data_IF_536387624926
#
_entry.id   IF_536387624926
#
_cell.length_a   1.000
_cell.length_b   1.000
_cell.length_c   1.000
_cell.angle_alpha   90.00
_cell.angle_beta   90.00
_cell.angle_gamma   90.00
#
_symmetry.space_group_name_H-M   'P 1'
#
loop_
_entity.id
_entity.type
_entity.pdbx_description
1 polymer ?
#
# COMPACT_ATOMS: atom_id res chain seq x y z
N UNK A 1 20.12 23.75 -19.85
CA UNK A 1 19.34 23.98 -18.46
C UNK A 1 19.38 23.29 -17.04
N UNK A 2 20.09 23.53 -16.26
CA UNK A 2 20.18 22.59 -15.31
C UNK A 2 18.67 22.55 -14.49
N UNK A 3 17.92 21.19 -14.79
CA UNK A 3 16.41 21.42 -14.44
C UNK A 3 16.85 21.27 -12.52
N UNK A 4 15.77 22.22 -12.40
CA UNK A 4 16.06 22.74 -10.53
C UNK A 4 14.74 22.14 -9.80
N UNK A 5 15.11 20.48 -9.70
CA UNK A 5 14.37 19.69 -9.51
C UNK A 5 13.81 20.42 -7.64
N UNK A 6 12.21 20.04 -7.33
CA UNK A 6 11.96 20.38 -6.12
C UNK A 6 12.18 19.21 -5.13
N UNK A 7 12.44 19.92 -3.73
CA UNK A 7 12.74 18.57 -2.83
C UNK A 7 11.40 18.28 -2.47
N UNK A 8 11.19 16.47 -2.59
CA UNK A 8 10.27 16.40 -2.59
C UNK A 8 9.63 15.51 -1.23
N UNK A 9 8.88 15.29 -0.26
CA UNK A 9 8.72 14.71 1.09
C UNK A 9 7.61 13.94 0.19
N UNK A 10 7.57 12.41 0.10
CA UNK A 10 7.06 11.59 0.20
C UNK A 10 6.35 10.97 1.43
N UNK A 11 5.29 11.17 1.42
CA UNK A 11 4.12 10.17 2.58
C UNK A 11 3.54 8.83 1.66
N UNK A 12 3.87 7.88 2.71
CA UNK A 12 3.39 6.77 2.26
C UNK A 12 3.27 5.66 3.38
N UNK A 13 2.68 4.93 2.82
CA UNK A 13 2.83 3.00 3.72
C UNK A 13 4.40 2.46 3.46
N UNK A 14 4.90 2.75 2.09
CA UNK A 14 5.48 1.73 2.04
C UNK A 14 6.89 2.80 1.77
N UNK A 15 8.22 2.19 1.69
CA UNK A 15 9.07 2.55 1.63
C UNK A 15 10.05 2.21 0.14
N UNK A 16 11.05 3.59 0.14
CA UNK A 16 11.88 2.89 -1.25
C UNK A 16 12.18 1.70 -1.64
N UNK A 17 11.71 0.47 -2.23
CA UNK A 17 12.50 -1.08 -2.33
C UNK A 17 12.38 -1.41 -3.64
N UNK A 18 13.16 -2.54 -3.26
CA UNK A 18 12.42 -3.53 -4.80
C UNK A 18 12.27 -4.74 -4.70
N UNK A 19 11.43 -4.84 -3.61
CA UNK A 19 10.59 -6.29 -2.72
C UNK A 19 9.50 -6.02 -3.10
N UNK A 20 9.06 -4.80 -2.40
CA UNK A 20 7.29 -4.98 -2.39
C UNK A 20 6.87 -4.31 -3.31
N UNK A 21 5.68 -4.59 -4.14
CA UNK A 21 5.00 -3.77 -5.19
C UNK A 21 4.81 -2.48 -4.99
N UNK A 22 4.42 -1.60 -3.83
CA UNK A 22 4.45 -0.54 -3.33
C UNK A 22 5.98 0.33 -3.54
N UNK A 23 6.48 -0.49 -2.82
CA UNK A 23 8.65 -0.11 -2.90
C UNK A 23 9.02 -0.26 -4.30
N UNK A 24 8.87 -0.92 -5.13
CA UNK A 24 9.17 -1.24 -6.60
C UNK A 24 8.03 -0.05 -7.44
N UNK A 25 7.07 0.11 -7.24
CA UNK A 25 5.93 1.11 -7.81
C UNK A 25 6.62 2.73 -7.51
N UNK A 26 6.88 3.20 -6.25
CA UNK A 26 7.56 3.99 -5.96
C UNK A 26 8.79 4.42 -6.57
N UNK A 27 9.83 3.39 -6.04
CA UNK A 27 11.31 3.42 -6.84
C UNK A 27 11.17 3.93 -8.66
N UNK A 28 10.00 3.26 -9.46
CA UNK A 28 9.94 3.96 -10.80
C UNK A 28 9.47 4.85 -11.00
N UNK A 29 8.55 5.02 -9.94
CA UNK A 29 7.97 6.82 -10.47
C UNK A 29 8.66 7.63 -10.24
N UNK A 30 9.88 7.55 -9.29
CA UNK A 30 11.26 8.73 -8.98
C UNK A 30 12.19 8.62 -9.79
N UNK A 31 12.79 7.14 -9.99
CA UNK A 31 13.63 6.95 -10.79
C UNK A 31 14.32 8.22 -11.79
N UNK A 32 15.09 8.48 -11.63
CA UNK A 32 15.98 9.38 -12.69
C UNK A 32 15.56 11.00 -11.57
N UNK A 33 14.84 11.11 -10.43
CA UNK A 33 15.39 12.27 -9.93
C UNK A 33 16.48 12.23 -8.79
N UNK A 34 16.83 13.51 -8.61
CA UNK A 34 18.20 13.69 -7.73
C UNK A 34 17.88 13.09 -6.13
N UNK A 35 18.52 11.83 -5.82
CA UNK A 35 18.03 11.07 -4.74
C UNK A 35 18.35 11.90 -3.44
N UNK A 36 19.30 13.10 -3.45
CA UNK A 36 19.16 14.01 -2.23
C UNK A 36 17.95 15.15 -2.26
N UNK A 37 17.06 14.95 -3.25
CA UNK A 37 15.99 16.08 -3.61
C UNK A 37 14.49 15.18 -3.41
N UNK A 38 14.66 14.06 -2.61
CA UNK A 38 13.68 13.18 -2.12
C UNK A 38 13.75 12.72 -0.63
N UNK A 39 12.95 12.56 0.12
CA UNK A 39 12.62 12.13 1.24
C UNK A 39 11.41 11.17 1.51
N UNK A 40 11.19 10.38 2.24
CA UNK A 40 10.25 9.30 2.25
C UNK A 40 10.06 9.49 3.89
N UNK A 41 8.81 9.52 4.11
CA UNK A 41 8.00 8.92 5.35
C UNK A 41 7.16 7.87 5.39
N UNK A 42 7.67 6.98 5.95
CA UNK A 42 6.56 5.29 6.07
C UNK A 42 6.93 4.82 7.05
N UNK A 43 5.70 3.80 7.09
CA UNK A 43 6.16 2.79 8.04
C UNK A 43 6.14 1.29 7.95
N UNK A 44 6.95 1.32 6.27
CA UNK A 44 7.25 -0.43 6.14
C UNK A 44 8.76 -0.67 6.99
N UNK A 45 8.56 -2.58 7.26
CA UNK A 45 9.81 -2.61 7.93
C UNK A 45 10.78 -3.08 6.60
N UNK A 46 10.24 -3.03 5.44
CA UNK A 46 11.37 -3.78 4.71
C UNK A 46 12.14 -2.83 4.27
N UNK A 47 13.89 -3.49 3.68
CA UNK A 47 15.27 -2.69 3.94
C UNK A 47 14.79 -1.91 3.09
N UNK A 48 15.45 -0.38 3.05
CA UNK A 48 15.65 0.26 1.87
C UNK A 48 16.31 0.59 0.64
N UNK A 49 15.91 1.12 -0.28
CA UNK A 49 16.74 1.48 -1.15
C UNK A 49 16.95 2.76 -1.58
N UNK A 50 18.48 3.09 -0.85
CA UNK A 50 19.36 4.14 -0.93
C UNK A 50 19.74 4.68 -2.25
N UNK A 51 19.82 4.21 -3.61
CA UNK A 51 19.92 4.38 -5.11
C UNK A 51 18.55 5.94 -5.59
N UNK A 52 17.02 5.61 -5.40
CA UNK A 52 16.64 6.66 -5.90
C UNK A 52 16.36 7.85 -4.47
N UNK A 53 16.15 7.08 -3.67
CA UNK A 53 16.15 8.29 -2.39
C UNK A 53 17.18 8.53 -0.92
N UNK A 54 17.76 8.99 -0.67
CA UNK A 54 18.43 8.93 0.36
C UNK A 54 17.63 9.17 2.38
N UNK A 55 17.12 10.13 1.53
CA UNK A 55 16.52 10.56 2.77
C UNK A 55 15.02 9.77 3.56
N UNK A 56 14.93 9.00 4.73
CA UNK A 56 13.92 8.26 5.77
C UNK A 56 13.69 8.84 6.98
N UNK A 57 12.42 8.54 7.00
CA UNK A 57 11.86 8.48 8.28
C UNK A 57 10.87 7.66 8.36
N UNK A 58 11.19 6.31 9.12
CA UNK A 58 10.12 5.75 9.82
C UNK A 58 9.28 6.03 10.95
N UNK A 59 7.91 5.87 10.39
CA UNK A 59 7.05 6.12 11.54
C UNK A 59 6.99 5.34 12.21
N UNK A 60 6.73 5.31 13.66
CA UNK A 60 6.86 4.34 15.06
C UNK A 60 5.29 4.73 15.45
N UNK A 61 4.98 3.78 16.65
CA UNK A 61 3.58 4.64 17.70
C UNK A 61 3.51 5.88 17.93
N UNK A 62 4.62 6.28 18.21
CA UNK A 62 4.51 7.94 18.93
C UNK A 62 3.97 8.82 17.94
N UNK A 63 4.21 8.72 16.49
CA UNK A 63 4.05 9.73 15.45
C UNK A 63 2.43 8.76 15.22
N UNK A 64 1.91 7.32 15.36
CA UNK A 64 0.52 7.06 14.68
C UNK A 64 0.25 6.61 15.95
N UNK A 65 -0.63 7.54 16.46
CA UNK A 65 -1.69 6.93 17.65
C UNK A 65 -3.26 6.51 17.65
N UNK A 66 -3.64 5.50 18.13
CA UNK A 66 -4.89 5.06 18.41
C UNK A 66 -5.88 6.50 18.62
N UNK A 67 -6.91 6.42 17.67
CA UNK A 67 -7.53 7.71 18.91
C UNK A 67 -8.61 7.04 20.04
N UNK A 68 -9.05 7.91 20.74
CA UNK A 68 -10.05 7.80 21.94
C UNK A 68 -11.39 7.14 21.76
N UNK A 69 -11.95 6.15 22.18
CA UNK A 69 -11.53 5.07 23.25
C UNK A 69 -10.49 4.14 23.12
N UNK A 70 -9.87 3.69 21.71
CA UNK A 70 -9.76 2.56 21.42
C UNK A 70 -8.43 2.64 22.28
N UNK A 71 -7.54 3.69 22.35
CA UNK A 71 -6.29 4.32 23.25
C UNK A 71 -6.17 3.67 24.16
N UNK A 72 -6.79 3.47 25.33
CA UNK A 72 -7.03 2.44 26.22
C UNK A 72 -7.12 0.83 26.28
N UNK A 73 -7.52 0.47 24.99
CA UNK A 73 -7.42 -1.10 24.31
C UNK A 73 -5.44 -1.15 24.28
N UNK A 74 -5.24 -0.08 23.83
CA UNK A 74 -3.87 -0.44 23.32
C UNK A 74 -3.11 -1.17 24.69
N UNK A 75 -3.02 -0.19 25.99
CA UNK A 75 -2.25 -1.22 27.01
C UNK A 75 -2.61 -2.71 27.11
N UNK A 76 -3.86 -3.28 26.91
CA UNK A 76 -3.73 -5.04 27.09
C UNK A 76 -3.54 -5.15 25.63
N UNK A 77 -3.42 -4.65 24.71
CA UNK A 77 -2.94 -5.51 22.78
C UNK A 77 -1.13 -5.58 23.64
N UNK A 78 -0.58 -4.25 23.86
CA UNK A 78 1.31 -4.21 23.94
C UNK A 78 1.46 -5.18 24.94
N UNK A 79 0.64 -5.32 26.15
CA UNK A 79 1.18 -6.46 26.81
C UNK A 79 1.41 -8.23 26.59
N UNK A 80 0.26 -8.26 25.32
CA UNK A 80 -0.36 -9.24 24.71
C UNK A 80 0.85 -9.47 23.60
N UNK A 81 1.65 -8.84 23.08
CA UNK A 81 3.38 -8.84 22.36
C UNK A 81 3.90 -9.07 22.40
N UNK A 82 4.54 -8.54 24.02
CA UNK A 82 5.18 -8.78 25.19
C UNK A 82 6.05 -10.00 25.00
N UNK A 83 4.38 -10.66 25.10
CA UNK A 83 4.82 -12.43 25.80
C UNK A 83 4.87 -12.94 24.63
N UNK A 84 5.06 -12.48 23.45
CA UNK A 84 5.13 -13.72 22.38
C UNK A 84 6.53 -13.17 21.74
N UNK A 85 7.40 -11.90 22.35
CA UNK A 85 8.48 -11.81 21.13
C UNK A 85 10.02 -12.68 22.51
N UNK A 86 10.04 -14.07 21.78
CA UNK A 86 11.19 -14.49 22.26
C UNK A 86 12.05 -14.19 20.85
N UNK A 87 13.55 -14.40 20.99
CA UNK A 87 14.27 -13.68 20.22
C UNK A 87 13.92 -13.97 18.50
N UNK A 88 14.24 -12.68 18.30
CA UNK A 88 13.54 -12.51 16.55
C UNK A 88 14.26 -13.69 15.39
N UNK A 89 13.92 -14.14 14.75
CA UNK A 89 14.45 -14.73 13.91
C UNK A 89 12.85 -14.84 13.06
N UNK A 90 13.77 -14.14 11.76
CA UNK A 90 12.61 -14.32 10.27
C UNK A 90 11.23 -14.55 10.29
N UNK A 91 10.14 -13.34 10.12
CA UNK A 91 8.91 -13.77 9.96
C UNK A 91 8.37 -15.07 8.33
N UNK A 92 8.51 -16.00 8.93
CA UNK A 92 8.24 -17.06 8.75
C UNK A 92 6.86 -17.40 8.66
N UNK A 93 5.79 -17.36 8.29
CA UNK A 93 4.86 -17.79 8.02
C UNK A 93 4.21 -18.95 9.12
N UNK A 94 3.18 -18.08 10.51
CA UNK A 94 2.83 -18.79 11.01
C UNK A 94 1.75 -19.35 10.86
N UNK A 95 1.67 -20.68 10.92
CA UNK A 95 0.42 -21.57 10.48
C UNK A 95 -0.84 -21.66 11.62
N UNK A 96 -1.45 -21.91 11.36
CA UNK A 96 -3.13 -21.73 12.07
C UNK A 96 -2.69 -22.54 13.74
N UNK A 97 -2.34 -21.57 14.41
CA UNK A 97 -1.94 -21.82 16.23
C UNK A 97 -3.82 -21.46 16.49
N UNK A 98 -4.15 -21.90 17.40
CA UNK A 98 -5.33 -22.27 17.62
C UNK A 98 -6.32 -21.00 18.61
N UNK A 99 -5.25 -19.77 18.46
CA UNK A 99 -5.77 -18.28 18.52
C UNK A 99 -6.32 -17.72 17.90
N UNK A 100 -6.34 -18.23 16.56
CA UNK A 100 -7.08 -16.98 15.41
C UNK A 100 -8.76 -16.87 15.42
N UNK A 101 -9.40 -18.08 16.44
CA UNK A 101 -10.63 -17.28 16.05
C UNK A 101 -11.03 -16.48 17.31
N UNK A 102 -10.46 -15.93 18.08
CA UNK A 102 -11.00 -14.17 19.10
C UNK A 102 -10.12 -13.50 18.51
N UNK A 103 -9.28 -13.07 17.54
CA UNK A 103 -8.59 -12.43 16.63
C UNK A 103 -9.35 -12.03 15.80
N UNK A 104 -9.89 -13.31 14.77
CA UNK A 104 -10.67 -12.88 13.84
C UNK A 104 -12.39 -12.65 14.58
N UNK A 105 -12.64 -13.18 15.24
CA UNK A 105 -13.93 -12.46 16.22
C UNK A 105 -13.76 -10.89 16.26
N UNK A 106 -12.54 -10.91 16.74
CA UNK A 106 -12.47 -9.08 17.15
C UNK A 106 -12.30 -8.59 15.77
N UNK A 107 -11.89 -8.51 15.12
CA UNK A 107 -11.80 -8.22 13.63
C UNK A 107 -13.31 -8.36 12.91
N UNK A 108 -13.80 -8.98 12.96
CA UNK A 108 -15.20 -8.86 12.37
C UNK A 108 -16.20 -7.78 13.65
N UNK A 109 -15.81 -7.95 14.71
CA UNK A 109 -16.56 -7.00 15.81
C UNK A 109 -16.10 -5.80 15.74
N UNK A 110 -14.91 -5.06 15.34
CA UNK A 110 -14.09 -4.00 15.40
C UNK A 110 -14.28 -3.67 13.92
N UNK A 111 -13.90 -4.63 12.73
CA UNK A 111 -13.74 -3.97 11.55
C UNK A 111 -12.01 -4.20 11.12
N UNK A 112 -12.03 -3.81 10.00
CA UNK A 112 -10.62 -4.10 9.89
C UNK A 112 -9.09 -3.42 10.27
N UNK A 113 -9.56 -2.22 11.03
CA UNK A 113 -8.88 -1.46 11.44
C UNK A 113 -9.68 -0.72 12.48
N UNK A 114 -8.78 -0.44 13.80
CA UNK A 114 -9.13 1.19 14.79
C UNK A 114 -8.49 2.14 14.15
N UNK A 115 -9.47 3.43 14.13
CA UNK A 115 -9.05 4.35 13.51
C UNK A 115 -7.62 5.04 14.21
N UNK A 116 -6.49 5.50 13.73
CA UNK A 116 -5.43 6.08 14.17
C UNK A 116 -5.73 7.27 13.46
N UNK A 117 -4.59 8.51 13.79
CA UNK A 117 -4.50 9.85 13.96
C UNK A 117 -2.77 9.92 13.77
N UNK A 118 -2.61 10.82 12.97
CA UNK A 118 -1.11 11.00 13.39
C UNK A 118 -0.96 12.21 14.13
N UNK A 119 0.30 12.17 14.92
CA UNK A 119 1.05 12.79 15.67
C UNK A 119 2.60 13.49 15.23
N UNK A 120 2.53 14.74 15.15
CA UNK A 120 3.60 15.08 14.97
C UNK A 120 5.19 15.63 16.16
N UNK A 121 5.67 14.24 16.39
CA UNK A 121 6.54 14.28 16.99
C UNK A 121 7.45 15.31 16.77
N UNK A 122 8.38 15.65 18.27
CA UNK A 122 9.73 16.84 17.70
C UNK A 122 10.84 16.20 17.18
N UNK A 123 11.25 14.83 17.17
CA UNK A 123 11.87 14.32 16.32
C UNK A 123 11.58 14.16 14.60
N UNK A 124 10.39 13.70 14.63
CA UNK A 124 9.69 14.43 12.76
C UNK A 124 9.71 15.57 12.51
N UNK A 125 9.58 16.30 13.51
CA UNK A 125 9.34 18.21 12.92
C UNK A 125 10.79 18.50 13.06
N UNK A 126 11.91 18.00 13.59
CA UNK A 126 13.54 18.06 13.37
C UNK A 126 14.02 17.87 11.86
N UNK A 127 13.59 16.36 11.63
CA UNK A 127 13.93 15.78 10.76
C UNK A 127 13.41 16.68 9.15
N UNK A 128 11.82 17.01 9.41
CA UNK A 128 11.08 17.75 7.92
C UNK A 128 11.85 19.08 7.80
N UNK A 129 12.39 19.91 9.61
CA UNK A 129 12.70 20.96 9.44
C UNK A 129 14.22 21.07 8.62
N UNK A 130 14.83 19.90 8.93
CA UNK A 130 16.20 19.73 8.05
C UNK A 130 16.50 19.24 7.43
N UNK A 131 15.40 18.35 6.26
CA UNK A 131 15.30 18.39 4.92
C UNK A 131 14.90 19.24 4.17
N UNK A 132 13.96 20.49 4.80
CA UNK A 132 13.12 21.19 4.08
C UNK A 132 12.50 20.97 2.86
N UNK A 133 11.65 20.48 2.88
CA UNK A 133 10.81 20.08 1.64
C UNK A 133 9.95 21.31 0.82
N UNK A 134 10.04 21.37 -0.41
CA UNK A 134 8.94 22.11 -1.23
C UNK A 134 8.03 22.07 -1.75
N UNK A 135 7.78 20.73 -1.70
CA UNK A 135 6.64 19.75 -2.50
C UNK A 135 6.29 18.38 -1.55
N UNK A 136 4.81 18.28 -1.22
CA UNK A 136 4.32 17.11 -0.33
C UNK A 136 3.98 16.10 -1.42
N UNK A 137 4.02 15.47 -1.25
CA UNK A 137 3.49 13.78 -2.36
C UNK A 137 3.21 13.15 -1.51
N UNK A 138 1.99 12.88 -1.51
CA UNK A 138 0.87 12.31 -0.43
C UNK A 138 0.74 10.63 -1.70
N UNK A 139 1.14 9.61 -1.19
CA UNK A 139 0.79 8.12 -1.97
C UNK A 139 0.03 7.39 -1.22
N UNK A 140 -1.13 8.11 -1.24
CA UNK A 140 -2.34 7.58 0.17
C UNK A 140 -2.56 6.29 0.27
N UNK A 141 -2.69 5.50 1.17
CA UNK A 141 -3.82 4.36 2.11
C UNK A 141 -4.46 3.74 2.82
N UNK A 142 -4.30 4.80 3.74
CA UNK A 142 -4.68 5.13 4.86
C UNK A 142 -5.54 6.00 5.38
N UNK A 143 -6.33 6.20 6.68
CA UNK A 143 -6.82 7.35 7.51
C UNK A 143 -5.52 8.33 7.88
N UNK A 144 -4.33 7.65 8.52
CA UNK A 144 -3.94 7.75 9.39
C UNK A 144 -2.44 9.08 8.42
N UNK A 145 -2.40 8.48 6.94
CA UNK A 145 -1.45 8.78 5.83
C UNK A 145 -2.59 10.41 5.47
N UNK A 146 -3.66 10.24 5.28
CA UNK A 146 -4.35 11.12 4.68
C UNK A 146 -4.33 12.52 5.88
N UNK A 147 -4.63 12.14 7.12
CA UNK A 147 -4.35 13.02 8.36
C UNK A 147 -2.47 13.54 8.57
N UNK A 148 -1.93 12.87 7.92
CA UNK A 148 -0.26 13.09 8.65
C UNK A 148 -0.14 14.16 7.34
N UNK A 149 -0.09 13.68 6.09
CA UNK A 149 0.04 15.26 4.66
C UNK A 149 -0.95 15.84 5.03
N UNK A 150 -2.24 16.05 5.96
CA UNK A 150 -2.20 17.28 5.54
C UNK A 150 -1.88 18.02 6.77
N UNK A 151 -1.64 17.85 8.19
CA UNK A 151 -0.92 18.00 8.93
C UNK A 151 0.38 18.63 8.28
N UNK A 152 1.32 17.89 7.73
CA UNK A 152 2.18 18.38 7.43
C UNK A 152 2.30 19.69 6.26
N UNK A 153 1.55 19.19 5.21
CA UNK A 153 0.62 20.64 4.30
C UNK A 153 0.82 21.51 4.96
N UNK A 154 0.14 21.90 5.84
CA UNK A 154 -0.56 22.99 7.13
C UNK A 154 0.93 23.85 7.92
N UNK A 155 1.38 22.57 8.57
CA UNK A 155 2.53 23.27 9.53
C UNK A 155 3.26 23.81 8.72
N UNK A 156 4.14 23.37 7.93
CA UNK A 156 4.88 23.95 6.73
C UNK A 156 4.59 25.08 5.74
N UNK A 157 3.36 25.04 5.40
CA UNK A 157 2.53 25.74 4.16
C UNK A 157 3.48 25.05 2.98
N UNK A 158 3.60 24.31 3.00
CA UNK A 158 3.96 23.29 1.37
C UNK A 158 3.16 23.06 0.86
N UNK A 159 3.28 23.11 -0.91
CA UNK A 159 1.77 22.55 -1.52
C UNK A 159 2.07 21.37 -1.33
N UNK A 160 0.79 20.47 -1.78
CA UNK A 160 0.41 19.45 -1.80
C UNK A 160 -0.08 18.70 -3.01
N UNK A 161 0.70 17.43 -3.47
CA UNK A 161 0.21 16.75 -4.66
C UNK A 161 -0.20 15.43 -3.78
N UNK A 162 -1.39 14.72 -4.47
CA UNK A 162 -2.10 13.58 -3.87
C UNK A 162 -2.02 12.60 -5.14
N UNK A 163 -1.82 11.54 -4.73
CA UNK A 163 -1.81 10.05 -5.73
C UNK A 163 -2.51 9.36 -5.42
N UNK A 164 -3.50 8.54 -5.95
CA UNK A 164 -4.57 7.62 -5.25
C UNK A 164 -4.07 6.22 -6.52
N UNK A 165 -3.65 5.20 -5.73
CA UNK A 165 -2.59 3.78 -7.00
C UNK A 165 -4.45 2.79 -6.86
N UNK A 166 -5.15 2.84 -5.82
CA UNK A 166 -5.99 1.98 -5.72
C UNK A 166 -7.21 2.81 -5.19
N UNK A 167 -8.30 2.16 -5.50
CA UNK A 167 -9.51 2.77 -4.77
C UNK A 167 -9.69 2.24 -3.59
N UNK A 168 -8.78 2.11 -2.54
CA UNK A 168 -8.94 1.78 -1.13
C UNK A 168 -9.67 2.42 -0.48
N UNK A 169 -10.46 3.77 -0.55
CA UNK A 169 -11.54 4.72 0.37
C UNK A 169 -12.38 4.57 -0.31
N UNK A 170 -12.88 3.30 -1.15
CA UNK A 170 -14.19 2.16 -1.31
C UNK A 170 -14.44 1.29 -0.50
N UNK A 171 -13.31 0.45 0.21
CA UNK A 171 -13.21 -0.75 0.69
C UNK A 171 -12.68 -1.06 2.17
N UNK A 172 -11.88 0.56 2.43
CA UNK A 172 -11.38 0.25 3.64
C UNK A 172 -13.10 0.93 4.90
N UNK A 173 -13.00 0.32 5.73
CA UNK A 173 -13.83 0.52 6.76
C UNK A 173 -15.48 0.93 6.74
N UNK A 174 -15.40 -0.04 5.40
CA UNK A 174 -17.25 -0.41 5.05
C UNK A 174 -17.61 -1.49 5.88
N UNK A 175 -17.31 -2.34 6.69
CA UNK A 175 -17.42 -3.20 7.46
C UNK A 175 -17.24 -3.26 8.87
N UNK A 176 -18.14 -4.03 9.90
CA UNK A 176 -17.77 -4.21 11.60
C UNK A 176 -18.60 -3.48 12.04
N UNK A 177 -18.65 -2.96 13.65
CA UNK A 177 -18.95 -2.15 14.40
C UNK A 177 -19.05 -0.67 14.43
N UNK A 178 -17.38 -0.52 13.50
CA UNK A 178 -16.87 0.17 13.69
C UNK A 178 -16.66 1.76 12.03
N UNK A 179 -17.23 0.88 11.28
CA UNK A 179 -17.56 1.22 9.90
C UNK A 179 -18.39 2.81 9.28
N UNK A 180 -19.53 2.32 10.13
CA UNK A 180 -20.76 3.51 10.01
C UNK A 180 -20.23 4.63 10.71
N UNK A 181 -19.30 4.82 11.34
CA UNK A 181 -18.38 6.23 12.05
C UNK A 181 -16.94 6.56 11.42
N UNK A 182 -16.17 5.60 11.23
CA UNK A 182 -14.89 5.23 10.54
C UNK A 182 -14.75 5.75 9.27
N UNK A 183 -15.67 4.84 8.40
CA UNK A 183 -15.69 5.47 6.96
C UNK A 183 -16.07 6.69 6.80
N UNK A 184 -17.39 7.46 6.88
CA UNK A 184 -17.85 9.19 7.35
C UNK A 184 -16.62 10.08 7.26
N UNK A 185 -16.04 9.51 8.31
CA UNK A 185 -14.80 10.39 8.75
C UNK A 185 -13.55 10.43 7.49
N UNK A 186 -13.32 8.70 7.04
CA UNK A 186 -12.50 8.66 6.57
C UNK A 186 -12.44 9.85 4.87
N UNK A 187 -13.96 9.68 4.49
CA UNK A 187 -14.11 10.16 3.19
C UNK A 187 -14.27 11.75 3.86
N UNK A 188 -14.86 12.67 4.29
CA UNK A 188 -14.31 13.83 5.36
C UNK A 188 -13.03 14.26 4.95
N UNK A 189 -12.29 13.74 5.88
CA UNK A 189 -10.72 14.35 5.98
C UNK A 189 -10.17 13.84 4.33
N UNK A 190 -10.41 12.85 3.77
CA UNK A 190 -9.68 12.56 2.34
C UNK A 190 -10.30 13.64 1.32
N UNK A 191 -11.81 14.05 1.40
CA UNK A 191 -12.18 15.35 0.70
C UNK A 191 -11.80 16.91 1.15
N UNK A 192 -11.64 16.65 2.32
CA UNK A 192 -10.90 18.18 2.82
C UNK A 192 -9.18 18.01 2.04
N UNK A 193 -8.63 16.82 2.16
CA UNK A 193 -7.00 17.04 1.82
C UNK A 193 -7.20 17.07 -0.17
N UNK A 194 -8.19 16.64 -0.45
CA UNK A 194 -8.42 16.33 -2.15
C UNK A 194 -8.04 17.99 -2.37
N UNK A 195 -9.04 18.91 -1.88
CA UNK A 195 -9.38 20.20 -1.22
C UNK A 195 -8.16 20.78 -1.44
N UNK A 196 -7.12 20.82 -0.85
CA UNK A 196 -5.99 21.68 -0.58
C UNK A 196 -5.12 20.91 -1.50
N UNK A 197 -5.73 20.05 -2.14
CA UNK A 197 -3.75 19.86 -3.07
C UNK A 197 -3.93 20.51 -4.02
N UNK A 198 -2.81 20.71 -4.53
CA UNK A 198 -2.50 21.65 -5.85
C UNK A 198 -2.70 20.72 -6.86
N UNK A 199 -2.69 19.66 -7.06
CA UNK A 199 -2.12 18.46 -7.92
C UNK A 199 -3.32 16.94 -7.08
N UNK A 200 -3.53 16.50 -8.29
CA UNK A 200 -4.35 15.00 -8.02
C UNK A 200 -4.05 13.91 -8.99
N UNK A 201 -3.97 13.01 -8.57
CA UNK A 201 -3.08 11.99 -9.88
C UNK A 201 -3.87 10.71 -9.42
N UNK A 202 -4.77 9.98 -10.53
CA UNK A 202 -5.26 8.85 -10.24
C UNK A 202 -4.22 7.32 -11.55
N UNK A 203 -4.46 6.32 -10.84
CA UNK A 203 -3.73 5.38 -11.86
C UNK A 203 -4.27 5.39 -13.13
N UNK A 204 -5.32 5.75 -13.72
CA UNK A 204 -6.15 5.51 -14.85
C UNK A 204 -7.49 6.72 -15.00
N UNK A 205 -7.52 7.27 -16.60
CA UNK A 205 -8.63 7.75 -16.90
C UNK A 205 -9.99 7.75 -16.07
N UNK A 206 -10.62 6.30 -15.96
CA UNK A 206 -11.33 5.72 -15.59
C UNK A 206 -11.79 6.23 -13.97
N UNK A 207 -10.53 5.97 -13.29
CA UNK A 207 -10.05 6.39 -11.93
C UNK A 207 -10.50 7.97 -12.21
N UNK A 208 -10.09 8.88 -12.75
CA UNK A 208 -10.02 9.64 -12.59
C UNK A 208 -11.24 10.52 -12.65
N UNK A 209 -11.85 10.03 -13.87
CA UNK A 209 -13.77 10.18 -14.16
C UNK A 209 -14.61 9.62 -12.79
N UNK A 210 -14.52 8.51 -12.24
CA UNK A 210 -14.50 7.75 -10.88
C UNK A 210 -14.58 9.25 -9.73
N UNK A 211 -13.21 9.66 -9.89
CA UNK A 211 -13.37 10.49 -8.40
C UNK A 211 -13.62 11.95 -8.35
N UNK A 212 -13.20 12.20 -10.22
CA UNK A 212 -14.10 13.45 -10.11
C UNK A 212 -15.66 13.53 -9.82
N UNK A 213 -16.43 12.89 -10.18
CA UNK A 213 -17.53 12.37 -9.67
C UNK A 213 -18.09 12.83 -8.27
N UNK A 214 -16.99 11.71 -7.72
CA UNK A 214 -17.00 11.18 -6.04
C UNK A 214 -17.03 12.47 -5.06
N UNK A 215 -15.64 13.00 -5.53
CA UNK A 215 -15.16 14.13 -4.68
C UNK A 215 -15.52 15.57 -5.40
N UNK A 216 -15.92 15.55 -6.56
CA UNK A 216 -16.11 17.43 -7.30
C UNK A 216 -14.43 17.82 -7.61
N UNK A 217 -13.57 17.44 -7.62
CA UNK A 217 -12.24 17.63 -8.03
C UNK A 217 -11.13 17.02 -9.58
N UNK A 218 -10.68 17.76 -10.35
CA UNK A 218 -10.27 17.10 -11.46
C UNK A 218 -9.01 16.07 -11.05
N UNK A 219 -8.75 15.29 -11.77
CA UNK A 219 -7.63 14.09 -11.62
C UNK A 219 -7.03 14.22 -12.43
N UNK A 220 -5.89 13.77 -13.08
CA UNK A 220 -4.79 13.66 -14.48
C UNK A 220 -4.35 11.91 -13.89
N UNK A 221 -4.76 11.42 -14.97
CA UNK A 221 -4.23 9.91 -15.18
C UNK A 221 -2.35 9.46 -15.00
N UNK A 222 -1.98 8.85 -13.94
CA UNK A 222 -0.54 8.98 -13.71
C UNK A 222 -0.12 7.65 -13.28
N UNK A 223 0.29 6.71 -13.81
CA UNK A 223 0.55 5.28 -14.05
C UNK A 223 1.65 4.95 -13.41
N UNK A 224 1.53 3.60 -12.91
CA UNK A 224 3.23 3.32 -12.71
C UNK A 224 3.79 3.14 -14.04
N UNK A 225 5.19 3.90 -13.69
CA UNK A 225 6.52 4.14 -14.79
C UNK A 225 6.95 2.65 -14.89
N UNK A 226 6.97 2.57 -16.19
CA UNK A 226 7.99 1.05 -16.30
C UNK A 226 9.12 1.60 -17.45
N UNK A 227 9.98 1.31 -17.18
CA UNK A 227 11.94 1.20 -18.30
C UNK A 227 11.02 0.09 -19.04
N UNK A 228 10.75 0.25 -20.15
CA UNK A 228 10.54 -0.81 -20.87
C UNK A 228 11.65 -1.45 -21.74
N UNK A 229 12.91 -0.13 -22.08
CA UNK A 229 14.17 -1.00 -22.55
C UNK A 229 14.89 -2.13 -22.05
N UNK A 230 14.50 -2.29 -20.57
CA UNK A 230 15.42 -3.10 -19.78
C UNK A 230 14.29 -4.35 -20.03
N UNK A 231 12.79 -4.40 -20.36
CA UNK A 231 12.59 -5.69 -20.41
C UNK A 231 12.05 -6.21 -22.24
N UNK A 232 12.11 -5.65 -22.83
CA UNK A 232 12.41 -5.48 -24.17
C UNK A 232 13.16 -6.72 -24.15
N UNK A 233 14.55 -7.01 -24.40
CA UNK A 233 15.22 -8.52 -24.47
C UNK A 233 14.61 -9.57 -23.96
N UNK A 234 13.84 -9.61 -23.22
CA UNK A 234 12.75 -10.84 -22.53
C UNK A 234 11.66 -10.48 -23.19
N UNK A 235 11.23 -10.05 -23.93
CA UNK A 235 9.60 -9.85 -23.98
C UNK A 235 9.48 -11.04 -25.20
N UNK A 236 8.59 -11.69 -25.53
CA UNK A 236 8.21 -12.57 -26.27
C UNK A 236 8.12 -11.89 -27.89
N UNK A 237 8.56 -12.27 -28.56
CA UNK A 237 8.51 -12.22 -30.05
C UNK A 237 7.37 -13.08 -30.93
N UNK A 238 6.85 -13.92 -30.61
CA UNK A 238 6.16 -15.09 -30.91
C UNK A 238 4.81 -15.19 -29.86
N UNK A 239 3.35 -14.98 -30.32
CA UNK A 239 2.86 -14.91 -29.33
C UNK A 239 1.74 -16.50 -29.81
N UNK A 240 2.10 -17.35 -30.58
CA UNK A 240 1.68 -18.41 -30.29
C UNK A 240 1.30 -19.15 -29.51
N UNK A 241 0.13 -19.88 -29.30
CA UNK A 241 -0.28 -20.75 -28.21
C UNK A 241 0.81 -22.10 -28.04
N UNK A 242 1.69 -22.36 -27.16
CA UNK A 242 1.97 -23.87 -26.81
C UNK A 242 1.16 -24.85 -26.54
N UNK A 243 1.65 -26.12 -27.02
CA UNK A 243 0.93 -27.11 -26.41
C UNK A 243 2.19 -27.55 -25.05
N UNK A 244 1.42 -27.87 -23.64
CA UNK A 244 0.73 -27.38 -23.56
C UNK A 244 0.28 -25.95 -23.58
N UNK A 245 -1.36 -25.66 -23.06
CA UNK A 245 -1.56 -24.14 -22.95
C UNK A 245 -1.02 -23.87 -21.70
N UNK A 246 -0.33 -22.96 -21.30
CA UNK A 246 0.12 -22.14 -19.85
C UNK A 246 -0.37 -20.97 -19.19
N UNK A 247 -1.34 -21.32 -18.35
CA UNK A 247 -2.07 -19.83 -18.02
C UNK A 247 -0.78 -19.52 -16.64
N UNK A 248 -0.38 -18.34 -16.43
CA UNK A 248 0.91 -18.03 -15.46
C UNK A 248 0.00 -16.57 -14.90
N UNK A 249 0.32 -16.99 -13.91
CA UNK A 249 0.20 -16.31 -12.45
C UNK A 249 1.49 -15.79 -11.70
N UNK A 250 1.55 -14.29 -11.93
CA UNK A 250 3.06 -13.44 -11.64
C UNK A 250 2.66 -12.53 -10.32
N UNK A 251 2.18 -12.78 -8.93
CA UNK A 251 2.55 -11.94 -8.16
C UNK A 251 1.64 -12.41 -6.24
N UNK A 252 1.25 -11.33 -5.78
CA UNK A 252 1.01 -12.29 -4.45
C UNK A 252 -0.33 -12.98 -4.21
N UNK A 253 -0.49 -13.50 -3.51
CA UNK A 253 -1.66 -14.11 -3.32
C UNK A 253 -2.37 -13.77 -1.54
N UNK A 254 -2.97 -12.71 -1.90
CA UNK A 254 -3.91 -12.41 -0.58
C UNK A 254 -5.52 -13.23 -0.39
N UNK A 255 -5.44 -13.49 0.92
CA UNK A 255 -6.41 -14.67 1.37
C UNK A 255 -7.91 -13.58 0.74
N UNK A 256 -8.00 -12.32 1.12
CA UNK A 256 -9.19 -11.63 0.95
C UNK A 256 -9.02 -11.09 0.03
N UNK A 257 -8.26 -11.09 -1.35
CA UNK A 257 -8.43 -10.34 -2.80
C UNK A 257 -8.15 -11.88 -3.86
N UNK A 258 -6.84 -11.80 -4.22
CA UNK A 258 -6.60 -12.81 -5.56
C UNK A 258 -6.86 -14.22 -5.32
N UNK A 259 -6.90 -15.01 -3.86
CA UNK A 259 -7.09 -16.09 -3.81
C UNK A 259 -8.50 -16.93 -3.91
N UNK A 260 -9.54 -16.30 -3.97
CA UNK A 260 -10.41 -16.83 -4.50
C UNK A 260 -10.92 -16.34 -6.20
N UNK A 261 -9.82 -16.05 -6.50
CA UNK A 261 -9.96 -15.39 -8.41
C UNK A 261 -9.23 -16.61 -8.69
N UNK A 262 -7.91 -16.90 -7.96
CA UNK A 262 -6.97 -18.50 -8.51
C UNK A 262 -7.52 -19.50 -8.27
N UNK A 263 -8.94 -19.32 -7.25
CA UNK A 263 -9.78 -20.65 -7.10
C UNK A 263 -10.45 -20.93 -8.47
N UNK A 264 -11.45 -19.96 -8.73
CA UNK A 264 -12.02 -20.00 -9.76
C UNK A 264 -11.17 -20.38 -11.09
N UNK A 265 -10.03 -19.76 -11.13
CA UNK A 265 -9.04 -20.19 -12.65
C UNK A 265 -8.79 -21.35 -12.29
N UNK A 266 -8.10 -22.06 -11.02
CA UNK A 266 -7.79 -23.49 -11.06
C UNK A 266 -8.86 -24.41 -11.34
N UNK A 267 -10.45 -24.22 -10.93
CA UNK A 267 -11.69 -25.15 -11.08
C UNK A 267 -11.65 -24.90 -12.61
N UNK A 268 -11.35 -23.85 -13.17
CA UNK A 268 -11.96 -23.90 -14.78
C UNK A 268 -10.64 -24.57 -15.40
N UNK A 269 -9.24 -24.62 -15.82
CA UNK A 269 -8.12 -25.22 -15.34
C UNK A 269 -8.67 -26.35 -15.47
N UNK A 270 -9.37 -27.12 -14.56
CA UNK A 270 -9.36 -28.50 -14.25
C UNK A 270 -10.54 -29.25 -14.95
N UNK A 271 -11.49 -28.39 -15.37
CA UNK A 271 -12.48 -28.88 -15.95
C UNK A 271 -12.30 -28.87 -17.45
N UNK A 272 -11.25 -27.98 -17.99
CA UNK A 272 -10.53 -27.56 -19.16
C UNK A 272 -9.67 -29.01 -19.57
N UNK A 273 -9.37 -29.62 -18.47
CA UNK A 273 -8.48 -30.86 -18.61
C UNK A 273 -9.38 -32.16 -18.44
N UNK A 274 -10.38 -31.99 -17.77
CA UNK A 274 -10.59 -33.10 -17.77
C UNK A 274 -11.88 -32.99 -19.13
N UNK A 275 -11.97 -32.19 -20.08
CA UNK A 275 -12.58 -32.42 -21.52
C UNK A 275 -11.47 -32.50 -22.11
N UNK A 276 -10.51 -33.08 -21.70
CA UNK A 276 -9.17 -33.13 -22.73
C UNK A 276 -8.39 -32.18 -23.67
N UNK A 277 -8.58 -30.84 -23.08
CA UNK A 277 -7.35 -29.70 -23.02
C UNK A 277 -6.41 -29.62 -22.61
N UNK A 278 -4.90 -30.03 -23.38
CA UNK A 278 -4.03 -29.70 -22.62
C UNK A 278 -3.69 -28.80 -22.11
N UNK A 279 -3.97 -28.10 -20.80
CA UNK A 279 -4.09 -26.48 -20.38
C UNK A 279 -3.27 -26.62 -18.50
N UNK A 280 -2.60 -26.13 -18.32
CA UNK A 280 -1.92 -25.89 -16.97
C UNK A 280 -2.00 -24.51 -16.16
N UNK A 281 -2.20 -24.04 -15.08
CA UNK A 281 -1.91 -23.03 -14.13
C UNK A 281 -0.35 -23.06 -13.73
N UNK A 282 0.61 -22.41 -13.99
CA UNK A 282 1.91 -22.33 -13.26
C UNK A 282 0.93 -20.77 -12.17
N UNK A 283 1.44 -20.67 -10.78
CA UNK A 283 1.67 -19.71 -9.95
C UNK A 283 3.15 -19.86 -9.56
N UNK A 284 3.28 -18.08 -10.05
CA UNK A 284 4.74 -17.74 -9.34
C UNK A 284 4.24 -16.53 -8.38
N UNK A 285 4.47 -16.98 -6.71
CA UNK A 285 4.33 -16.17 -5.67
C UNK A 285 5.16 -16.17 -4.73
N UNK A 286 5.27 -15.24 -3.94
CA UNK A 286 6.47 -15.41 -2.67
C UNK A 286 6.23 -16.90 -2.24
N UNK A 287 7.42 -16.98 -1.36
CA UNK A 287 7.48 -18.51 -1.13
C UNK A 287 6.53 -18.27 0.43
N UNK A 288 6.74 -17.65 1.25
CA UNK A 288 5.92 -17.60 2.58
C UNK A 288 4.65 -17.68 2.08
N UNK A 289 4.01 -17.36 1.11
CA UNK A 289 2.53 -17.65 0.86
C UNK A 289 2.12 -18.88 0.13
N UNK A 290 3.06 -19.50 -0.05
CA UNK A 290 2.79 -21.40 -0.57
C UNK A 290 1.91 -21.87 0.29
N UNK A 291 1.41 -21.90 1.71
CA UNK A 291 0.34 -22.03 2.21
C UNK A 291 -0.59 -22.43 2.04
N UNK A 292 -1.08 -21.02 1.23
CA UNK A 292 -2.37 -20.83 0.00
C UNK A 292 -2.67 -21.70 -1.08
N UNK A 293 -1.83 -21.72 -1.67
CA UNK A 293 -1.96 -22.99 -2.42
C UNK A 293 -2.86 -24.47 -2.29
N UNK A 294 -2.54 -24.33 -1.67
CA UNK A 294 -3.15 -25.86 -0.45
C UNK A 294 -4.22 -26.18 -1.05
N UNK A 295 -5.47 -24.86 -0.57
CA UNK A 295 -6.72 -24.80 -1.04
C UNK A 295 -6.94 -24.40 -2.28
N UNK A 296 -6.30 -24.25 -3.24
CA UNK A 296 -6.72 -23.83 -4.50
C UNK A 296 -7.20 -25.79 -5.03
N UNK A 297 -6.47 -26.79 -4.89
CA UNK A 297 -6.57 -27.98 -5.49
C UNK A 297 -7.98 -28.49 -5.37
#
# INVERSE_FOLDING_TARGET
>A
MTQDYPRILVVTGNNFNLVTGGGITLTNLFRGWPADRLANLHDDATPVDRTVCRNFYRLTEEEIRWVWPFSLLRRSYGRFKRHSAGPSESSGARGPSVGTSSIELARRVIGDSVPKRAHLTSGLTAWVNEFQPTLLYGFLGSLEQVDLTRQLAKRWAIPLVVHMMDDWPAVLHTGGLLGPVVGPMLRRELKATLREAVGRFAICEQMCEEYQQRYGYPFLPFQNALDVERWLPDSRTDWKAGTPFVLRYVGSIVPDGQRESLRDIARAVARLSADGIDVQLWIHSPAHESAYLRDLS
#
